data_IF_956513047503
#
_entry.id   IF_956513047503
#
_cell.length_a   1.000
_cell.length_b   1.000
_cell.length_c   1.000
_cell.angle_alpha   90.00
_cell.angle_beta   90.00
_cell.angle_gamma   90.00
#
_symmetry.space_group_name_H-M   'P 1'
#
loop_
_entity.id
_entity.type
_entity.pdbx_description
1 polymer ?
#
# COMPACT_ATOMS: atom_id res chain seq x y z
N UNK A 1 70.78 48.26 -37.57
CA UNK A 1 69.38 48.29 -37.78
C UNK A 1 68.39 47.03 -37.54
N UNK A 2 67.64 46.71 -37.02
CA UNK A 2 66.91 47.25 -35.54
C UNK A 2 66.13 46.35 -34.89
N UNK A 3 65.94 47.16 -33.32
CA UNK A 3 65.18 46.92 -32.27
C UNK A 3 64.81 45.09 -31.93
N UNK A 4 65.13 45.07 -31.32
CA UNK A 4 65.14 45.46 -29.44
C UNK A 4 63.77 45.07 -29.09
N UNK A 5 63.21 44.52 -28.25
CA UNK A 5 62.66 44.41 -26.96
C UNK A 5 61.12 44.46 -27.23
N UNK A 6 60.07 43.41 -27.13
CA UNK A 6 59.00 43.14 -25.75
C UNK A 6 58.74 44.46 -25.19
N UNK A 7 57.56 45.14 -25.02
CA UNK A 7 56.94 45.56 -23.60
C UNK A 7 55.87 45.12 -23.75
N UNK A 8 56.21 45.57 -22.67
CA UNK A 8 54.35 44.90 -21.71
C UNK A 8 53.29 45.68 -21.50
N UNK A 9 52.02 45.46 -20.97
CA UNK A 9 51.23 46.51 -20.22
C UNK A 9 49.76 46.24 -21.15
N UNK A 10 49.01 46.31 -20.76
CA UNK A 10 48.41 46.84 -19.38
C UNK A 10 47.36 45.46 -18.08
N UNK A 11 47.98 45.18 -17.60
CA UNK A 11 46.77 44.65 -16.14
C UNK A 11 45.61 45.28 -15.87
N UNK A 12 44.85 45.28 -16.92
CA UNK A 12 43.46 46.31 -15.77
C UNK A 12 43.61 45.93 -14.35
N UNK A 13 43.66 46.67 -13.41
CA UNK A 13 42.88 46.23 -12.15
C UNK A 13 41.59 46.44 -12.27
N UNK A 14 40.83 45.02 -11.91
CA UNK A 14 39.61 44.86 -11.41
C UNK A 14 39.43 46.23 -10.42
N UNK A 15 37.83 46.99 -10.77
CA UNK A 15 37.51 48.07 -9.66
C UNK A 15 36.98 47.24 -8.07
N UNK A 16 38.27 47.66 -7.10
CA UNK A 16 37.70 47.21 -6.08
C UNK A 16 36.37 47.82 -5.63
N UNK A 17 35.70 46.80 -5.90
CA UNK A 17 34.26 47.49 -5.09
C UNK A 17 34.40 47.11 -3.48
N UNK A 18 34.19 48.52 -3.03
CA UNK A 18 34.75 48.59 -1.83
C UNK A 18 33.19 47.86 -1.14
N UNK A 19 32.91 46.99 -1.03
CA UNK A 19 31.45 46.36 -0.43
C UNK A 19 31.30 47.04 1.32
N UNK A 20 30.76 48.17 1.24
CA UNK A 20 30.47 48.19 2.74
C UNK A 20 30.45 46.75 3.43
N UNK A 21 30.89 46.64 4.49
CA UNK A 21 30.53 46.13 5.88
C UNK A 21 29.04 47.01 6.21
N UNK A 22 28.30 46.46 5.33
CA UNK A 22 26.62 46.51 5.95
C UNK A 22 26.88 45.13 7.17
N UNK A 23 27.21 45.38 8.16
CA UNK A 23 26.47 44.55 9.18
C UNK A 23 24.94 45.14 9.29
N UNK A 24 24.95 43.71 8.70
CA UNK A 24 23.19 43.54 9.15
C UNK A 24 23.27 43.12 10.30
N UNK A 25 22.67 43.40 11.36
CA UNK A 25 22.37 43.04 12.42
C UNK A 25 21.50 42.01 12.22
N UNK A 26 21.72 40.19 11.43
CA UNK A 26 20.81 39.26 11.72
C UNK A 26 20.65 39.22 13.31
N UNK A 27 19.50 40.12 13.71
CA UNK A 27 18.93 39.69 15.36
C UNK A 27 18.18 38.43 15.39
N UNK A 28 19.61 37.61 15.59
CA UNK A 28 19.66 36.04 15.75
C UNK A 28 18.31 36.17 16.91
N UNK A 29 17.31 35.79 16.13
CA UNK A 29 15.81 35.28 16.50
C UNK A 29 16.55 34.11 17.48
N UNK A 30 15.71 34.37 18.89
CA UNK A 30 16.10 33.23 19.98
C UNK A 30 15.18 31.91 19.22
N UNK A 31 15.61 30.72 18.84
CA UNK A 31 15.11 29.85 18.40
C UNK A 31 14.26 29.59 19.72
N UNK A 32 13.07 29.39 19.59
CA UNK A 32 12.46 29.31 21.06
C UNK A 32 12.79 27.83 21.63
N UNK A 33 13.65 27.54 22.00
CA UNK A 33 14.00 26.59 22.99
C UNK A 33 12.89 25.86 24.00
N UNK A 34 11.43 26.19 24.05
CA UNK A 34 10.66 25.46 24.70
C UNK A 34 10.37 24.04 24.39
N UNK A 35 9.78 23.20 24.96
CA UNK A 35 9.76 22.04 24.39
C UNK A 35 9.18 22.39 22.86
N UNK A 36 9.37 21.30 22.14
CA UNK A 36 8.88 21.75 20.47
C UNK A 36 7.85 21.07 20.65
N UNK A 37 6.33 21.46 20.31
CA UNK A 37 5.12 21.00 20.47
C UNK A 37 4.75 20.35 19.21
N UNK A 38 6.03 19.40 18.46
CA UNK A 38 6.31 18.53 17.24
C UNK A 38 5.89 16.95 18.02
N UNK A 39 4.90 16.42 17.35
CA UNK A 39 4.89 14.93 17.96
C UNK A 39 6.72 14.24 17.99
N UNK A 40 6.64 13.68 18.57
CA UNK A 40 7.32 12.41 18.56
C UNK A 40 7.92 11.36 17.22
N UNK A 41 9.45 11.50 16.63
CA UNK A 41 9.21 11.19 15.25
C UNK A 41 10.36 9.61 15.67
N UNK A 42 9.46 8.73 14.78
CA UNK A 42 10.80 7.70 14.86
C UNK A 42 10.79 7.09 13.68
N UNK A 43 11.87 6.21 13.62
CA UNK A 43 12.56 5.55 12.16
C UNK A 43 11.44 4.25 12.30
N UNK A 44 11.10 4.27 10.83
CA UNK A 44 10.27 3.08 10.41
C UNK A 44 10.98 2.14 9.19
N UNK A 45 11.06 1.22 9.81
CA UNK A 45 11.31 0.79 8.04
C UNK A 45 10.32 0.06 7.88
N UNK A 46 9.78 0.20 6.38
CA UNK A 46 8.62 -0.23 5.53
C UNK A 46 9.33 -1.25 4.38
N UNK A 47 8.67 -2.19 4.55
CA UNK A 47 9.29 -3.67 3.84
C UNK A 47 8.01 -3.66 2.69
N UNK A 48 8.42 -3.63 1.25
CA UNK A 48 7.66 -3.55 0.58
C UNK A 48 7.45 -4.78 -0.09
N UNK A 49 7.17 -4.92 -1.22
CA UNK A 49 6.00 -6.73 -1.59
C UNK A 49 7.34 -7.55 -2.62
N UNK A 50 8.26 -6.99 -2.83
CA UNK A 50 9.75 -7.75 -3.30
C UNK A 50 10.29 -7.86 -2.41
N UNK A 51 10.44 -7.35 -1.18
CA UNK A 51 11.51 -7.64 -0.31
C UNK A 51 12.28 -5.95 0.34
N UNK A 52 12.74 -5.28 -1.12
CA UNK A 52 12.85 -4.24 -0.76
C UNK A 52 12.84 -3.18 0.76
N UNK A 53 13.53 -2.44 1.33
CA UNK A 53 13.26 -1.90 2.52
C UNK A 53 13.28 -0.26 2.51
N UNK A 54 12.55 0.64 3.02
CA UNK A 54 12.56 1.98 3.48
C UNK A 54 13.03 2.52 4.21
N UNK A 55 14.00 3.27 4.58
CA UNK A 55 13.71 3.62 6.46
C UNK A 55 13.58 5.29 6.28
N UNK A 56 11.96 5.51 6.69
CA UNK A 56 11.41 6.84 6.45
C UNK A 56 11.15 7.21 8.55
N UNK A 57 11.16 8.60 8.09
CA UNK A 57 10.93 9.05 9.63
C UNK A 57 9.22 9.33 9.81
N UNK A 58 8.36 8.79 10.76
CA UNK A 58 6.94 8.86 10.86
C UNK A 58 6.70 9.03 12.27
N UNK A 59 5.29 9.27 12.58
CA UNK A 59 5.13 9.53 13.50
C UNK A 59 4.66 8.12 14.53
N UNK A 60 4.47 7.04 13.97
CA UNK A 60 4.46 6.16 14.26
C UNK A 60 5.15 5.15 15.45
N UNK A 61 4.90 4.71 16.25
CA UNK A 61 5.84 4.11 17.15
C UNK A 61 6.03 2.10 16.50
N UNK A 62 5.70 2.08 15.63
CA UNK A 62 5.96 0.79 15.19
C UNK A 62 7.05 0.86 13.80
N UNK A 63 8.55 0.03 14.64
CA UNK A 63 9.80 -0.29 13.99
C UNK A 63 9.64 -1.28 12.69
N UNK A 64 8.57 -1.41 11.91
CA UNK A 64 8.88 -2.10 10.80
C UNK A 64 7.03 -2.35 10.26
N UNK A 65 6.82 -2.04 9.41
CA UNK A 65 5.61 -2.35 8.08
C UNK A 65 5.75 -2.71 7.11
N UNK A 66 5.05 -3.76 6.63
CA UNK A 66 4.99 -4.67 5.48
C UNK A 66 3.90 -3.85 4.96
N UNK A 67 4.26 -3.66 3.58
CA UNK A 67 3.03 -3.38 2.70
C UNK A 67 2.55 -5.04 1.98
N UNK A 68 1.26 -4.54 1.70
CA UNK A 68 1.05 -5.71 0.58
C UNK A 68 0.63 -5.61 -0.59
N UNK A 69 0.09 -3.85 -0.83
CA UNK A 69 -0.03 -2.86 -1.91
C UNK A 69 0.79 -2.19 -1.82
N UNK A 70 1.54 -1.95 -3.27
CA UNK A 70 2.77 -1.01 -3.50
C UNK A 70 2.85 -1.35 -4.94
N UNK A 71 3.64 0.05 -5.59
CA UNK A 71 3.81 0.21 -6.46
C UNK A 71 4.81 -0.77 -7.13
N UNK A 72 5.11 -1.83 -6.83
CA UNK A 72 5.60 -3.13 -7.71
C UNK A 72 4.91 -4.16 -8.09
N UNK A 73 3.64 -4.58 -6.70
CA UNK A 73 2.99 -5.07 -7.07
C UNK A 73 1.73 -4.89 -7.82
N UNK A 74 1.22 -3.21 -8.02
CA UNK A 74 0.79 -2.43 -8.96
C UNK A 74 0.76 -2.58 -10.88
N UNK A 75 -0.12 -3.24 -10.79
CA UNK A 75 -0.43 -3.52 -12.72
C UNK A 75 -0.55 -1.69 -13.39
N UNK A 76 -0.49 -0.59 -12.87
CA UNK A 76 -0.54 0.26 -13.01
C UNK A 76 0.58 0.87 -13.43
N UNK A 77 1.85 0.55 -12.46
CA UNK A 77 3.00 0.88 -12.44
C UNK A 77 3.98 -0.38 -12.82
N UNK A 78 3.76 -1.58 -12.75
CA UNK A 78 4.44 -2.86 -13.34
C UNK A 78 3.36 -3.64 -14.00
N UNK A 79 3.03 -3.01 -15.72
CA UNK A 79 2.34 -3.77 -16.55
C UNK A 79 2.56 -5.00 -16.80
N UNK A 80 4.18 -5.18 -16.37
CA UNK A 80 4.46 -7.04 -16.90
C UNK A 80 3.73 -8.02 -15.49
N UNK A 81 3.65 -7.21 -14.38
CA UNK A 81 2.49 -7.93 -13.74
C UNK A 81 1.07 -8.12 -13.99
N UNK A 82 0.68 -7.66 -15.08
CA UNK A 82 -0.98 -8.06 -15.76
C UNK A 82 -1.36 -9.11 -15.81
N UNK A 83 -0.68 -10.07 -15.59
CA UNK A 83 -1.21 -11.63 -15.89
C UNK A 83 -1.26 -12.27 -14.81
N UNK A 84 -0.96 -11.49 -13.27
CA UNK A 84 -1.24 -11.88 -12.01
C UNK A 84 -2.60 -11.28 -11.65
N UNK A 85 -3.79 -12.14 -11.74
CA UNK A 85 -4.99 -11.34 -11.09
C UNK A 85 -5.17 -11.20 -9.70
N UNK A 86 -4.71 -9.97 -9.10
CA UNK A 86 -4.87 -9.84 -7.44
C UNK A 86 -6.72 -9.62 -7.66
N UNK A 87 -7.28 -10.68 -7.11
CA UNK A 87 -9.17 -10.93 -6.47
C UNK A 87 -8.58 -10.30 -4.79
N UNK A 88 -9.16 -8.85 -5.15
CA UNK A 88 -9.21 -8.48 -3.77
C UNK A 88 -10.70 -9.34 -3.25
N UNK A 89 -12.06 -9.22 -4.00
CA UNK A 89 -12.87 -9.66 -3.59
C UNK A 89 -13.15 -11.40 -3.04
N UNK A 90 -11.88 -11.95 -3.64
CA UNK A 90 -11.86 -13.70 -3.04
C UNK A 90 -12.91 -14.42 -4.43
N UNK A 91 -13.70 -13.40 -4.91
CA UNK A 91 -14.54 -14.61 -5.60
C UNK A 91 -14.29 -15.00 -7.21
N UNK A 92 -12.94 -15.02 -7.23
CA UNK A 92 -12.23 -15.73 -8.15
C UNK A 92 -11.82 -16.90 -7.68
N UNK A 93 -10.90 -16.60 -6.31
CA UNK A 93 -10.18 -18.04 -5.62
C UNK A 93 -11.64 -18.65 -4.64
N UNK A 94 -12.77 -18.50 -4.51
CA UNK A 94 -13.76 -19.02 -4.22
C UNK A 94 -14.45 -20.13 -5.21
N UNK A 95 -14.31 -19.38 -6.00
CA UNK A 95 -14.76 -20.10 -8.19
C UNK A 95 -13.84 -21.08 -7.85
N UNK A 96 -12.76 -20.77 -8.29
CA UNK A 96 -11.63 -21.75 -8.57
C UNK A 96 -11.64 -22.96 -7.25
N UNK A 97 -11.68 -22.70 -6.23
CA UNK A 97 -11.41 -23.12 -4.87
C UNK A 97 -12.85 -24.47 -5.10
N UNK A 98 -14.13 -24.23 -5.46
CA UNK A 98 -15.46 -24.61 -5.79
C UNK A 98 -15.37 -25.98 -7.10
N UNK A 99 -14.72 -25.19 -8.31
CA UNK A 99 -14.84 -26.02 -9.17
C UNK A 99 -13.16 -26.29 -10.06
N UNK A 100 -12.07 -26.33 -9.37
CA UNK A 100 -10.65 -26.50 -9.57
C UNK A 100 -10.86 -28.22 -10.64
N UNK A 101 -11.88 -29.24 -9.88
CA UNK A 101 -11.86 -30.54 -10.59
C UNK A 101 -12.69 -30.28 -11.96
N UNK A 102 -13.31 -29.37 -12.75
CA UNK A 102 -14.14 -29.13 -13.45
C UNK A 102 -12.86 -28.89 -15.05
N UNK A 103 -12.51 -30.23 -15.41
CA UNK A 103 -11.90 -29.74 -16.56
C UNK A 103 -12.12 -29.47 -17.92
N UNK A 104 -13.82 -29.83 -18.01
CA UNK A 104 -14.36 -29.54 -18.92
C UNK A 104 -16.24 -28.73 -18.79
N UNK A 105 -16.95 -28.51 -19.92
CA UNK A 105 -17.94 -27.79 -19.39
C UNK A 105 -18.72 -28.77 -19.11
N UNK A 106 -18.74 -29.90 -19.89
CA UNK A 106 -19.55 -31.00 -19.67
C UNK A 106 -19.88 -31.76 -17.88
N UNK A 107 -18.24 -31.71 -17.55
CA UNK A 107 -18.83 -32.18 -16.14
C UNK A 107 -19.33 -31.03 -15.15
N UNK A 108 -19.46 -30.05 -15.61
CA UNK A 108 -20.00 -28.95 -14.81
C UNK A 108 -21.61 -28.94 -15.00
N UNK A 109 -22.13 -30.03 -15.41
CA UNK A 109 -23.62 -29.86 -15.43
C UNK A 109 -23.97 -30.84 -14.33
N UNK A 110 -23.06 -32.03 -13.84
CA UNK A 110 -23.17 -33.14 -12.85
C UNK A 110 -22.95 -32.69 -11.82
N UNK A 111 -22.36 -31.18 -11.46
CA UNK A 111 -21.95 -30.17 -10.00
C UNK A 111 -23.18 -30.19 -9.63
N UNK A 112 -24.30 -28.92 -10.83
CA UNK A 112 -25.44 -28.52 -9.90
C UNK A 112 -26.18 -29.00 -9.40
N UNK A 113 -26.48 -30.58 -10.41
CA UNK A 113 -27.95 -31.15 -9.42
C UNK A 113 -27.20 -31.85 -8.59
N UNK A 114 -26.35 -32.08 -7.73
CA UNK A 114 -25.95 -32.58 -6.44
C UNK A 114 -26.06 -31.29 -5.43
N UNK A 115 -25.71 -30.46 -5.26
CA UNK A 115 -25.82 -29.40 -4.81
C UNK A 115 -27.17 -28.52 -4.49
N UNK A 116 -27.77 -28.42 -5.46
CA UNK A 116 -29.66 -28.35 -5.23
C UNK A 116 -29.86 -29.14 -4.99
N UNK A 117 -30.06 -30.55 -5.25
CA UNK A 117 -30.85 -31.27 -4.00
C UNK A 117 -30.30 -31.17 -2.82
N UNK A 118 -28.85 -31.40 -2.34
CA UNK A 118 -28.08 -31.34 -1.00
C UNK A 118 -29.06 -30.23 -0.21
N UNK A 119 -29.12 -28.79 -0.98
CA UNK A 119 -29.70 -27.73 -0.56
C UNK A 119 -31.58 -27.75 -0.08
N UNK A 120 -32.12 -28.24 -1.24
CA UNK A 120 -33.14 -28.57 -0.88
C UNK A 120 -33.40 -29.69 -0.12
N UNK A 121 -32.86 -30.54 0.50
CA UNK A 121 -33.03 -31.45 1.16
C UNK A 121 -32.33 -31.42 2.95
N UNK A 122 -31.74 -30.34 3.16
CA UNK A 122 -31.34 -29.18 4.70
C UNK A 122 -32.72 -28.30 4.55
N UNK A 123 -33.20 -27.85 3.53
CA UNK A 123 -34.34 -27.02 3.96
C UNK A 123 -35.67 -28.03 3.98
N UNK A 124 -35.74 -29.02 3.84
CA UNK A 124 -36.39 -30.13 3.60
C UNK A 124 -36.32 -30.42 5.40
N UNK A 125 -35.42 -30.73 5.60
CA UNK A 125 -35.17 -31.18 7.34
C UNK A 125 -35.50 -30.06 8.41
N UNK A 126 -35.32 -29.24 7.27
CA UNK A 126 -35.24 -27.69 8.26
C UNK A 126 -36.81 -27.81 8.77
N UNK A 127 -37.56 -27.87 7.65
CA UNK A 127 -39.41 -27.54 7.72
C UNK A 127 -39.54 -28.78 8.67
N UNK A 128 -39.29 -29.67 8.65
CA UNK A 128 -39.56 -30.98 9.17
C UNK A 128 -39.98 -30.97 10.72
N UNK A 129 -38.25 -30.22 10.80
CA UNK A 129 -38.22 -30.10 12.22
C UNK A 129 -38.96 -28.72 13.24
N UNK A 130 -39.40 -28.25 12.29
CA UNK A 130 -40.34 -26.62 12.59
C UNK A 130 -41.62 -27.31 13.10
N UNK A 131 -42.19 -27.72 12.16
CA UNK A 131 -43.27 -28.39 11.68
C UNK A 131 -43.58 -29.30 13.33
N UNK A 132 -42.50 -30.21 13.74
CA UNK A 132 -42.82 -31.06 14.79
C UNK A 132 -42.64 -30.06 16.07
N UNK A 133 -41.66 -29.09 16.34
CA UNK A 133 -41.80 -28.47 17.46
C UNK A 133 -42.91 -27.72 17.96
N UNK A 134 -43.64 -26.97 16.31
CA UNK A 134 -45.03 -26.80 16.30
C UNK A 134 -45.89 -27.59 16.79
N UNK A 135 -45.87 -29.03 16.49
CA UNK A 135 -46.84 -29.82 16.86
C UNK A 135 -46.93 -29.72 18.59
N UNK A 136 -45.70 -30.10 18.95
CA UNK A 136 -45.62 -30.34 20.74
C UNK A 136 -45.90 -29.13 21.26
N UNK A 137 -45.56 -27.82 20.89
CA UNK A 137 -45.87 -26.57 21.47
C UNK A 137 -47.60 -26.60 21.65
N UNK A 138 -48.33 -27.29 20.25
CA UNK A 138 -49.71 -27.20 20.09
C UNK A 138 -50.29 -28.50 21.48
N UNK A 139 -49.73 -28.97 21.13
CA UNK A 139 -50.05 -31.01 22.11
C UNK A 139 -49.90 -30.32 23.78
N UNK A 140 -48.45 -29.57 23.78
CA UNK A 140 -48.18 -29.20 25.47
C UNK A 140 -49.43 -27.87 25.88
N UNK A 141 -50.00 -27.47 25.28
CA UNK A 141 -51.04 -25.97 25.27
C UNK A 141 -52.92 -26.72 25.93
N UNK A 142 -53.17 -28.22 25.18
CA UNK A 142 -53.80 -28.72 25.58
C UNK A 142 -54.03 -29.71 26.87
#
# INVERSE_FOLDING_TARGET
MTSRLLLPTLWRPFPTVRSGQSVRHYAARKKYTGPTSNPEVFNQKVILTDGSSITIRTTSPRPQIKLNKDTRNNVLWNPELSNMVSDESGRIKQFSSKFSGIDSLDDLADFQSENAEAELESSRRFAASVEEKRLERKKAKK
#
